data_IF_281992974886
#
_entry.id   IF_281992974886
#
_cell.length_a   1.000
_cell.length_b   1.000
_cell.length_c   1.000
_cell.angle_alpha   90.00
_cell.angle_beta   90.00
_cell.angle_gamma   90.00
#
_symmetry.space_group_name_H-M   'P 1'
#
loop_
_entity.id
_entity.type
_entity.pdbx_description
1 polymer ?
#
# COMPACT_ATOMS: atom_id res chain seq x y z
N UNK A 1 3.05 5.29 7.35
CA UNK A 1 3.09 4.46 6.51
C UNK A 1 4.51 4.02 6.01
N UNK A 2 5.23 2.58 6.49
CA UNK A 2 6.68 2.25 5.94
C UNK A 2 6.42 1.52 4.69
N UNK A 3 7.31 1.81 3.65
CA UNK A 3 7.70 1.47 2.45
C UNK A 3 8.72 0.37 2.49
N UNK A 4 8.85 -0.78 1.96
CA UNK A 4 9.74 -2.05 1.87
C UNK A 4 10.82 -1.39 1.35
N UNK A 5 10.59 -0.85 -0.15
CA UNK A 5 11.45 0.01 -1.34
C UNK A 5 11.17 1.21 -1.60
N UNK A 6 11.70 1.90 -0.57
CA UNK A 6 11.32 2.95 -0.55
C UNK A 6 11.75 4.45 -2.24
N UNK A 7 12.93 3.75 -3.00
CA UNK A 7 13.14 4.17 -4.38
C UNK A 7 12.63 3.39 -5.24
N UNK A 8 11.76 2.81 -5.41
CA UNK A 8 10.66 2.31 -6.06
C UNK A 8 9.47 3.29 -6.68
N UNK A 9 9.11 4.74 -5.39
CA UNK A 9 8.66 6.00 -5.83
C UNK A 9 9.09 6.49 -6.88
N UNK A 10 10.45 6.95 -7.19
CA UNK A 10 10.92 7.20 -7.95
C UNK A 10 10.40 7.20 -9.56
N UNK A 11 9.76 5.72 -9.67
CA UNK A 11 8.83 5.39 -10.40
C UNK A 11 7.70 6.11 -10.74
N UNK A 12 7.30 6.76 -9.72
CA UNK A 12 6.01 7.77 -10.02
C UNK A 12 6.33 8.89 -11.17
N UNK A 13 7.75 9.35 -11.55
CA UNK A 13 7.90 10.17 -12.49
C UNK A 13 7.70 9.39 -13.84
N UNK A 14 7.62 8.23 -13.76
CA UNK A 14 7.05 7.51 -15.20
C UNK A 14 5.50 7.65 -16.06
N UNK A 15 4.53 7.91 -14.09
CA UNK A 15 3.03 8.44 -14.27
C UNK A 15 2.85 10.18 -14.58
N UNK A 16 3.65 10.59 -14.57
CA UNK A 16 4.07 11.77 -15.68
C UNK A 16 4.01 12.43 -16.81
N UNK A 17 4.58 10.79 -17.37
CA UNK A 17 4.91 10.66 -18.89
C UNK A 17 3.56 10.84 -19.59
N UNK A 18 2.56 10.22 -19.91
CA UNK A 18 1.36 10.04 -20.47
C UNK A 18 0.55 11.64 -20.35
N UNK A 19 0.47 12.04 -19.20
CA UNK A 19 0.35 13.62 -18.95
C UNK A 19 0.77 14.44 -19.87
N UNK A 20 1.87 14.63 -19.72
CA UNK A 20 2.93 15.59 -20.52
C UNK A 20 3.25 15.42 -22.04
N UNK A 21 2.61 13.75 -22.69
CA UNK A 21 1.99 13.56 -23.79
C UNK A 21 0.79 13.89 -24.15
N UNK A 22 -0.39 14.11 -23.33
CA UNK A 22 -1.21 14.42 -23.71
C UNK A 22 -1.29 16.20 -24.10
N UNK A 23 -0.38 16.85 -23.01
CA UNK A 23 -0.60 18.36 -23.44
C UNK A 23 0.49 18.72 -24.59
N UNK A 24 1.55 17.55 -24.81
CA UNK A 24 2.29 18.12 -26.00
C UNK A 24 1.42 17.67 -27.58
N UNK A 25 0.45 16.84 -27.46
CA UNK A 25 -0.96 16.18 -28.26
C UNK A 25 -1.37 17.49 -28.77
N UNK A 26 -1.99 18.36 -27.80
CA UNK A 26 -2.95 19.61 -27.84
C UNK A 26 -1.89 20.03 -29.03
N UNK A 27 -0.99 20.02 -30.01
CA UNK A 27 -0.90 20.93 -31.20
C UNK A 27 -1.89 21.27 -32.50
N UNK A 28 -1.86 22.18 -32.79
CA UNK A 28 -3.20 23.17 -33.75
C UNK A 28 -3.55 21.92 -34.44
N UNK A 29 -4.83 21.25 -34.33
CA UNK A 29 -5.52 20.97 -35.72
C UNK A 29 -5.21 21.99 -36.92
N UNK A 30 -4.56 21.04 -37.96
CA UNK A 30 -4.62 21.73 -39.09
C UNK A 30 -5.98 22.42 -39.69
N UNK A 31 -6.14 23.69 -39.96
CA UNK A 31 -7.44 24.11 -40.39
C UNK A 31 -7.35 23.92 -42.20
N UNK A 32 -8.50 22.89 -42.07
CA UNK A 32 -8.74 22.13 -43.10
C UNK A 32 -9.95 23.00 -43.22
N UNK A 33 -9.65 24.08 -44.61
CA UNK A 33 -11.32 24.60 -45.03
C UNK A 33 -12.44 23.64 -45.42
N UNK A 34 -13.07 22.87 -45.07
CA UNK A 34 -14.08 21.81 -45.79
C UNK A 34 -15.36 22.63 -45.77
N UNK A 35 -15.53 23.02 -46.95
CA UNK A 35 -17.00 23.18 -47.48
C UNK A 35 -17.95 22.13 -47.47
N UNK A 36 -18.40 21.88 -46.39
CA UNK A 36 -20.00 21.42 -46.53
C UNK A 36 -20.26 21.37 -44.84
N UNK A 37 -19.51 21.43 -43.80
CA UNK A 37 -20.43 21.28 -42.53
C UNK A 37 -20.95 22.01 -41.93
N UNK A 38 -21.49 23.06 -42.06
CA UNK A 38 -22.47 23.84 -41.82
C UNK A 38 -24.45 22.78 -41.07
N UNK A 39 -24.39 21.40 -41.71
CA UNK A 39 -25.13 20.90 -41.16
C UNK A 39 -25.03 19.98 -40.38
N UNK A 40 -23.68 19.68 -39.76
CA UNK A 40 -23.21 18.45 -38.91
C UNK A 40 -22.60 19.46 -37.22
N UNK A 41 -22.57 20.48 -37.81
CA UNK A 41 -22.15 20.91 -36.33
C UNK A 41 -23.44 21.21 -34.88
N UNK A 42 -24.33 20.46 -34.99
CA UNK A 42 -25.03 20.14 -34.05
C UNK A 42 -24.81 18.53 -33.44
N UNK A 43 -24.72 17.92 -34.45
CA UNK A 43 -24.25 16.58 -33.93
C UNK A 43 -23.06 16.24 -33.56
N UNK A 44 -21.93 17.30 -33.92
CA UNK A 44 -20.58 17.43 -33.82
C UNK A 44 -19.92 17.50 -32.63
N UNK A 45 -20.81 18.62 -32.06
CA UNK A 45 -20.56 19.07 -30.50
C UNK A 45 -20.77 18.35 -29.33
N UNK A 46 -21.75 17.03 -29.51
CA UNK A 46 -22.11 15.86 -28.24
C UNK A 46 -21.35 14.82 -28.65
N UNK A 47 -21.11 14.28 -30.53
CA UNK A 47 -19.74 13.68 -30.36
C UNK A 47 -18.39 14.06 -30.08
N UNK A 48 -17.84 15.38 -30.15
CA UNK A 48 -16.40 15.99 -29.53
C UNK A 48 -16.86 15.86 -27.64
N UNK A 49 -17.93 16.20 -27.49
CA UNK A 49 -18.03 16.47 -25.92
C UNK A 49 -18.00 14.78 -25.41
N UNK A 50 -18.45 13.84 -26.14
CA UNK A 50 -18.43 12.24 -25.55
C UNK A 50 -17.04 11.71 -26.21
N UNK A 51 -15.94 12.16 -27.01
CA UNK A 51 -14.95 12.05 -27.25
C UNK A 51 -13.89 12.28 -26.19
N UNK A 52 -13.99 13.75 -25.72
CA UNK A 52 -13.61 14.47 -24.63
C UNK A 52 -13.54 13.69 -23.37
N UNK A 53 -14.35 13.31 -22.94
CA UNK A 53 -15.11 12.09 -21.98
C UNK A 53 -13.96 11.12 -22.07
N UNK A 54 -13.85 10.42 -23.19
CA UNK A 54 -13.24 9.37 -23.41
C UNK A 54 -11.81 9.42 -22.89
N UNK A 55 -11.42 10.64 -23.59
CA UNK A 55 -9.86 10.36 -23.87
C UNK A 55 -9.93 10.65 -22.29
N UNK A 56 -10.31 11.85 -21.26
CA UNK A 56 -10.09 12.02 -20.37
C UNK A 56 -9.96 10.37 -19.55
N UNK A 57 -11.24 9.62 -19.05
CA UNK A 57 -10.97 8.51 -18.71
C UNK A 57 -9.82 7.50 -19.27
N UNK A 58 -9.89 8.27 -20.36
CA UNK A 58 -8.37 6.48 -20.52
C UNK A 58 -6.97 7.83 -20.23
N UNK A 59 -7.16 9.05 -20.24
CA UNK A 59 -6.26 9.41 -19.39
C UNK A 59 -5.65 9.31 -18.19
N UNK A 60 -7.19 9.52 -17.92
CA UNK A 60 -6.63 8.71 -15.42
C UNK A 60 -6.59 7.37 -15.88
N UNK A 61 -7.47 6.53 -16.76
CA UNK A 61 -6.74 4.72 -16.28
C UNK A 61 -5.54 4.71 -16.88
N UNK A 62 -5.11 5.32 -17.98
CA UNK A 62 -3.34 4.90 -17.73
C UNK A 62 -2.53 5.53 -16.73
N UNK A 63 -2.74 6.78 -16.21
CA UNK A 63 -1.63 6.91 -14.77
C UNK A 63 -2.09 6.47 -13.73
N UNK A 64 -3.58 6.06 -13.68
CA UNK A 64 -3.70 4.80 -12.43
C UNK A 64 -3.48 3.85 -12.31
N UNK A 65 -2.98 2.98 -13.76
CA UNK A 65 -2.63 1.99 -13.81
C UNK A 65 -0.86 2.08 -13.78
N UNK A 66 0.08 2.80 -14.08
CA UNK A 66 1.14 3.13 -13.34
C UNK A 66 1.34 3.78 -11.61
N UNK A 67 0.44 4.00 -11.05
CA UNK A 67 0.47 4.31 -10.23
C UNK A 67 0.45 3.49 -9.46
N UNK A 68 -0.57 2.07 -9.71
CA UNK A 68 -0.38 1.18 -9.31
C UNK A 68 0.86 0.29 -9.06
N UNK A 69 0.92 0.05 -10.31
CA UNK A 69 2.13 -1.07 -10.40
C UNK A 69 3.58 -0.34 -9.68
N UNK A 70 3.47 1.04 -9.63
CA UNK A 70 4.94 1.93 -8.67
C UNK A 70 4.32 1.38 -7.31
N UNK A 71 2.98 0.99 -6.43
CA UNK A 71 2.58 1.47 -5.45
C UNK A 71 2.91 -0.52 -5.04
N UNK A 72 2.68 -1.24 -6.49
CA UNK A 72 2.44 -2.64 -5.78
C UNK A 72 4.11 -2.58 -5.26
N UNK A 73 5.28 -2.76 -6.82
CA UNK A 73 6.42 -2.40 -6.16
C UNK A 73 7.26 -1.78 -4.85
N UNK A 74 6.73 -0.52 -4.47
CA UNK A 74 6.75 -0.15 -3.49
C UNK A 74 6.41 -0.72 -2.36
N UNK A 75 5.80 -2.14 -1.75
CA UNK A 75 5.21 -2.60 -1.24
C UNK A 75 4.84 -1.77 0.22
N UNK A 76 3.59 -1.04 0.17
CA UNK A 76 3.19 -0.07 1.47
C UNK A 76 3.16 -1.04 2.50
N UNK A 77 3.29 -0.72 3.75
CA UNK A 77 3.10 -1.34 5.20
C UNK A 77 2.02 -0.75 5.74
N UNK A 78 0.44 -1.03 5.62
CA UNK A 78 -0.32 -0.14 5.97
C UNK A 78 -0.44 -1.60 7.31
N UNK A 79 0.12 -1.06 8.47
CA UNK A 79 -0.54 -1.23 9.60
C UNK A 79 -1.99 -1.47 9.89
N UNK A 80 -2.68 -2.22 9.88
CA UNK A 80 -3.97 -2.62 9.82
C UNK A 80 -4.31 -2.18 11.31
N UNK A 81 -5.02 -0.69 11.65
CA UNK A 81 -5.57 -0.51 13.46
C UNK A 81 -6.26 -1.07 13.62
N UNK A 82 -6.22 -2.15 13.86
CA UNK A 82 -7.62 -3.17 13.78
C UNK A 82 -7.42 -4.78 13.54
N UNK A 83 -6.35 -4.50 12.95
CA UNK A 83 -6.06 -6.50 12.47
C UNK A 83 -5.63 -7.00 13.49
N UNK A 84 -5.67 -7.87 14.67
CA UNK A 84 -5.65 -8.67 15.81
C UNK A 84 -4.38 -7.79 16.29
N UNK A 85 -4.68 -7.17 17.52
CA UNK A 85 -3.98 -7.34 18.99
C UNK A 85 -3.16 -8.83 19.01
N UNK A 86 -1.81 -9.16 18.95
CA UNK A 86 -1.31 -10.58 18.77
C UNK A 86 -2.60 -11.92 18.91
N UNK A 87 -2.24 -12.34 17.61
CA UNK A 87 -3.66 -13.72 17.91
C UNK A 87 -3.30 -14.39 19.83
N UNK A 88 -3.91 -14.87 20.17
CA UNK A 88 -3.89 -15.13 21.50
C UNK A 88 -2.77 -16.00 22.00
N UNK A 89 -1.92 -16.19 22.39
CA UNK A 89 -0.52 -16.80 21.67
C UNK A 89 -0.63 -17.46 23.56
N UNK A 90 -0.96 -19.42 23.54
CA UNK A 90 -1.33 -19.75 24.32
C UNK A 90 0.04 -20.27 25.17
N UNK A 91 0.58 -19.44 25.97
CA UNK A 91 2.54 -19.71 26.63
C UNK A 91 1.87 -20.84 27.25
N UNK A 92 2.44 -22.13 27.08
CA UNK A 92 2.82 -22.87 27.96
C UNK A 92 4.23 -22.55 28.40
N UNK A 93 4.46 -22.65 29.96
CA UNK A 93 5.62 -22.36 30.38
C UNK A 93 5.72 -23.88 31.22
N UNK A 94 6.32 -24.88 31.01
CA UNK A 94 6.92 -26.11 31.43
C UNK A 94 8.20 -26.21 33.22
N UNK A 95 7.73 -26.30 34.07
CA UNK A 95 9.04 -26.22 34.92
C UNK A 95 9.09 -27.49 35.44
N UNK A 96 10.47 -28.01 35.56
CA UNK A 96 11.03 -29.05 36.00
C UNK A 96 11.49 -29.17 37.29
N UNK A 97 10.45 -30.32 37.82
CA UNK A 97 10.99 -30.95 39.62
C UNK A 97 11.89 -31.31 39.96
N UNK A 98 13.15 -31.47 39.38
CA UNK A 98 14.08 -32.59 40.05
C UNK A 98 14.73 -32.10 41.25
N UNK A 99 15.37 -32.66 41.70
CA UNK A 99 16.54 -32.64 42.97
C UNK A 99 16.78 -31.09 42.81
N UNK A 100 17.54 -30.94 41.58
CA UNK A 100 18.41 -29.58 41.35
C UNK A 100 17.96 -28.36 41.47
N UNK A 101 16.07 -28.41 41.44
CA UNK A 101 15.21 -27.12 41.57
C UNK A 101 15.45 -26.52 42.76
N UNK A 102 14.91 -27.91 44.14
CA UNK A 102 14.94 -28.11 45.66
C UNK A 102 16.75 -27.65 46.05
N UNK A 103 17.72 -27.08 45.12
CA UNK A 103 18.55 -26.28 45.48
C UNK A 103 18.19 -25.03 46.02
N UNK A 104 19.17 -24.20 47.20
CA UNK A 104 18.85 -23.64 47.81
C UNK A 104 19.74 -22.49 47.94
N UNK A 105 19.67 -21.33 46.86
CA UNK A 105 20.98 -20.68 46.35
C UNK A 105 20.73 -19.22 46.86
N UNK A 106 21.69 -18.13 47.51
CA UNK A 106 21.52 -17.52 48.02
C UNK A 106 20.12 -17.12 48.74
N UNK A 107 19.95 -18.22 49.51
CA UNK A 107 18.88 -18.11 51.01
C UNK A 107 17.26 -18.63 50.45
N UNK A 108 17.00 -19.02 48.77
CA UNK A 108 15.75 -19.41 48.46
C UNK A 108 15.82 -20.52 47.82
N UNK A 109 14.99 -20.88 47.36
CA UNK A 109 14.55 -22.09 46.55
C UNK A 109 14.71 -21.70 45.05
N UNK A 110 15.33 -22.47 44.36
CA UNK A 110 15.60 -22.43 43.03
C UNK A 110 14.25 -22.35 42.26
N UNK A 111 13.63 -23.63 42.76
CA UNK A 111 12.32 -23.43 42.43
C UNK A 111 11.46 -22.30 42.43
N UNK A 112 11.61 -21.40 43.39
CA UNK A 112 10.89 -20.01 43.40
C UNK A 112 10.96 -18.90 43.09
N UNK A 113 12.32 -19.08 42.54
CA UNK A 113 12.91 -18.26 41.60
C UNK A 113 12.49 -18.30 40.16
N UNK A 114 12.40 -19.59 39.68
CA UNK A 114 11.66 -20.13 38.17
C UNK A 114 10.47 -19.47 38.48
N UNK A 115 9.33 -19.61 39.24
CA UNK A 115 8.18 -19.71 39.22
C UNK A 115 8.40 -17.81 39.23
N UNK A 116 8.62 -17.44 39.83
CA UNK A 116 8.23 -15.74 39.85
C UNK A 116 9.01 -15.47 38.18
N UNK A 117 9.86 -15.88 37.94
CA UNK A 117 10.17 -15.27 36.30
C UNK A 117 8.99 -15.64 35.66
N UNK A 118 8.38 -17.07 35.56
CA UNK A 118 7.36 -17.70 35.18
C UNK A 118 6.42 -16.68 35.07
N UNK A 119 5.84 -16.13 36.42
CA UNK A 119 4.92 -15.42 36.15
C UNK A 119 5.18 -13.76 35.80
N UNK A 120 6.20 -13.92 35.81
CA UNK A 120 6.68 -12.09 35.34
C UNK A 120 6.80 -12.03 33.39
N UNK A 121 7.18 -13.34 32.89
CA UNK A 121 6.95 -13.52 31.46
C UNK A 121 5.68 -13.63 30.78
N UNK A 122 4.41 -14.27 31.64
CA UNK A 122 2.94 -14.17 31.67
C UNK A 122 2.47 -12.78 31.08
N UNK A 123 2.51 -11.87 32.57
CA UNK A 123 2.05 -10.85 32.40
C UNK A 123 2.75 -9.62 32.01
N UNK A 124 3.71 -9.67 30.56
CA UNK A 124 4.33 -8.91 29.44
C UNK A 124 4.09 -9.46 27.88
N UNK A 125 3.30 -10.93 27.93
CA UNK A 125 2.42 -10.69 26.67
C UNK A 125 0.81 -10.61 26.53
#
# INVERSE_FOLDING_TARGET
MSFIHPLALLGLAAAAIPALLHLLQRRIPPEVDFPPVRYLSAAERESARRLRLRHLLLLILRTALIVAIVFAAARPLVPLRGGGAHQPTAAVIILDNSPSAGAVVDGGLVLDRLRVAARSSLGRT
#
